data_IF_467811840940
#
_entry.id   IF_467811840940
#
_cell.length_a   1.000
_cell.length_b   1.000
_cell.length_c   1.000
_cell.angle_alpha   90.00
_cell.angle_beta   90.00
_cell.angle_gamma   90.00
#
_symmetry.space_group_name_H-M   'P 1'
#
loop_
_entity.id
_entity.type
_entity.pdbx_description
1 polymer ?
#
# COMPACT_ATOMS: atom_id res chain seq x y z
N UNK A 1 8.92 11.58 0.10
CA UNK A 1 10.09 12.18 0.64
C UNK A 1 11.06 10.99 0.84
N UNK A 2 12.30 11.16 0.26
CA UNK A 2 13.05 9.63 0.44
C UNK A 2 14.01 9.79 1.78
N UNK A 3 13.57 8.96 2.53
CA UNK A 3 14.28 8.61 3.52
C UNK A 3 15.79 7.76 4.18
N UNK A 4 16.69 7.84 4.42
CA UNK A 4 17.73 6.79 4.69
C UNK A 4 17.16 6.01 5.80
N UNK A 5 17.75 4.32 5.71
CA UNK A 5 17.14 3.59 6.28
C UNK A 5 16.63 3.80 8.51
N UNK A 6 17.77 4.81 8.79
CA UNK A 6 17.85 5.34 10.32
C UNK A 6 16.79 6.29 10.42
N UNK A 7 16.36 6.62 9.41
CA UNK A 7 15.13 7.70 9.42
C UNK A 7 13.51 6.85 9.35
N UNK A 8 13.93 6.39 8.70
CA UNK A 8 12.67 5.12 8.60
C UNK A 8 12.55 4.34 9.59
N UNK A 9 12.95 3.83 10.41
CA UNK A 9 13.30 3.12 11.49
C UNK A 9 12.68 3.89 12.75
N UNK A 10 12.53 5.64 12.61
CA UNK A 10 12.06 6.32 13.62
C UNK A 10 10.32 6.18 13.49
N UNK A 11 9.59 5.96 11.98
CA UNK A 11 8.42 6.13 12.21
C UNK A 11 7.68 4.38 12.37
N UNK A 12 8.41 3.72 12.54
CA UNK A 12 7.65 2.22 12.94
C UNK A 12 7.29 2.42 14.03
N UNK A 13 6.81 2.72 14.80
CA UNK A 13 5.94 3.25 16.34
C UNK A 13 4.79 3.45 15.25
N UNK A 14 4.86 5.16 14.72
CA UNK A 14 3.89 5.67 13.95
C UNK A 14 2.57 3.91 13.08
N UNK A 15 3.51 3.61 12.43
CA UNK A 15 3.47 2.66 11.38
C UNK A 15 2.83 1.25 11.90
N UNK A 16 3.29 1.07 13.11
CA UNK A 16 2.61 -0.35 14.08
C UNK A 16 1.41 0.13 14.64
N UNK A 17 1.23 1.67 14.63
CA UNK A 17 -0.04 1.73 15.15
C UNK A 17 -1.42 1.84 14.26
N UNK A 18 -0.97 2.42 12.98
CA UNK A 18 -1.91 2.17 11.62
C UNK A 18 -1.96 1.03 11.26
N UNK A 19 -1.13 0.09 11.18
CA UNK A 19 -1.15 -1.52 10.84
C UNK A 19 -2.17 -1.94 11.98
N UNK A 20 -1.56 -1.96 12.93
CA UNK A 20 -3.13 -2.58 13.83
C UNK A 20 -4.10 -1.76 14.02
N UNK A 21 -4.55 -0.58 14.08
CA UNK A 21 -5.72 -0.33 13.65
C UNK A 21 -6.53 -0.75 12.08
N UNK A 22 -5.89 -0.81 11.70
CA UNK A 22 -6.13 -1.77 9.88
C UNK A 22 -6.11 -3.02 10.27
N UNK A 23 -5.66 -3.70 10.62
CA UNK A 23 -6.03 -4.99 10.91
C UNK A 23 -6.79 -5.37 11.77
N UNK A 24 -6.95 -4.56 12.78
CA UNK A 24 -8.49 -4.98 13.67
C UNK A 24 -9.90 -4.42 12.93
N UNK A 25 -9.75 -3.26 11.75
CA UNK A 25 -10.67 -2.55 11.32
C UNK A 25 -11.25 -3.78 10.27
N UNK A 26 -9.94 -4.62 9.39
CA UNK A 26 -10.45 -5.83 8.47
C UNK A 26 -11.30 -6.90 9.42
N UNK A 27 -10.38 -7.19 10.36
CA UNK A 27 -11.46 -8.34 11.04
C UNK A 27 -12.68 -8.00 11.64
N UNK A 28 -13.61 -6.81 11.27
CA UNK A 28 -14.62 -7.00 11.11
C UNK A 28 -15.44 -7.80 9.97
N UNK A 29 -14.97 -7.52 8.94
CA UNK A 29 -15.48 -7.82 7.37
C UNK A 29 -14.85 -8.99 6.76
N UNK A 30 -13.26 -9.64 7.50
CA UNK A 30 -12.95 -10.80 6.86
C UNK A 30 -11.94 -11.70 7.57
N UNK A 31 -12.03 -13.02 7.76
CA UNK A 31 -10.82 -13.25 8.23
C UNK A 31 -9.56 -14.10 7.23
N UNK A 32 -10.28 -13.39 6.15
CA UNK A 32 -9.53 -13.91 4.84
C UNK A 32 -8.81 -12.86 4.29
N UNK A 33 -6.83 -13.00 4.70
CA UNK A 33 -6.09 -12.10 4.14
C UNK A 33 -5.59 -12.08 3.23
N UNK A 34 -6.32 -12.91 2.15
CA UNK A 34 -6.06 -13.13 0.96
C UNK A 34 -6.62 -12.27 0.17
N UNK A 35 -5.94 -11.09 -0.36
CA UNK A 35 -6.57 -9.94 -0.75
C UNK A 35 -7.73 -9.00 0.07
N UNK A 36 -7.57 -8.63 1.17
CA UNK A 36 -8.80 -8.22 2.22
C UNK A 36 -9.33 -7.41 1.56
N UNK A 37 -9.01 -6.05 0.60
CA UNK A 37 -9.44 -4.96 0.73
C UNK A 37 -10.55 -5.41 -1.11
N UNK A 38 -10.16 -6.54 -1.36
CA UNK A 38 -11.43 -6.93 -2.50
C UNK A 38 -12.36 -7.57 -1.85
N UNK A 39 -11.87 -8.41 -1.08
CA UNK A 39 -13.56 -9.12 -0.05
C UNK A 39 -14.59 -8.14 0.52
N UNK A 40 -13.53 -6.65 1.15
CA UNK A 40 -14.22 -5.63 1.62
C UNK A 40 -14.85 -5.08 0.77
N UNK A 41 -14.37 -4.66 -0.28
CA UNK A 41 -15.15 -4.40 -1.73
C UNK A 41 -15.99 -5.17 -2.21
N UNK A 42 -16.17 -6.30 -2.03
CA UNK A 42 -17.09 -7.12 -3.07
C UNK A 42 -18.65 -7.23 -1.69
N UNK A 43 -17.65 -7.05 -0.36
CA UNK A 43 -19.06 -6.77 0.79
C UNK A 43 -19.59 -5.37 0.81
N UNK A 44 -19.14 -4.11 0.25
CA UNK A 44 -19.96 -3.02 0.16
C UNK A 44 -20.31 -3.15 -1.40
N UNK A 45 -20.06 -3.45 -2.21
CA UNK A 45 -20.62 -3.21 -3.57
C UNK A 45 -21.94 -4.21 -3.56
N UNK A 46 -22.08 -5.49 -2.49
CA UNK A 46 -23.05 -5.91 -2.57
C UNK A 46 -24.44 -5.50 -1.73
N UNK A 47 -23.81 -4.72 0.20
CA UNK A 47 -24.72 -4.21 0.77
C UNK A 47 -25.23 -2.48 0.03
N UNK A 48 -24.35 -1.93 -1.10
CA UNK A 48 -25.06 -0.85 -2.40
C UNK A 48 -26.14 -1.71 -2.60
N UNK A 49 -25.94 -2.49 -3.58
CA UNK A 49 -27.22 -3.27 -4.66
C UNK A 49 -28.45 -3.68 -3.69
N UNK A 50 -27.99 -4.22 -2.77
CA UNK A 50 -29.26 -4.31 -1.51
C UNK A 50 -29.67 -3.29 -0.98
N UNK A 51 -29.20 -2.33 -1.19
CA UNK A 51 -29.90 -0.70 -0.57
C UNK A 51 -30.11 0.06 -1.95
N UNK A 52 -30.19 -0.21 -2.93
CA UNK A 52 -30.43 0.56 -4.17
C UNK A 52 -29.65 1.17 -4.50
N UNK A 53 -28.07 1.40 -4.20
CA UNK A 53 -26.58 2.43 -4.24
C UNK A 53 -26.07 1.85 -5.14
N UNK A 54 -26.10 0.57 -5.70
CA UNK A 54 -24.72 0.09 -6.47
C UNK A 54 -24.38 1.05 -7.53
N UNK A 55 -25.47 2.10 -8.60
CA UNK A 55 -24.82 2.63 -9.60
C UNK A 55 -24.66 3.86 -8.67
N UNK A 56 -24.66 4.57 -7.85
CA UNK A 56 -23.93 5.73 -6.80
C UNK A 56 -22.62 5.24 -6.03
N UNK A 57 -22.93 4.56 -6.07
CA UNK A 57 -21.31 3.91 -5.25
C UNK A 57 -20.13 3.81 -6.44
N UNK A 58 -20.66 2.92 -7.55
CA UNK A 58 -19.99 2.59 -8.95
C UNK A 58 -19.60 4.16 -9.45
N UNK A 59 -20.23 5.48 -9.08
CA UNK A 59 -20.41 6.23 -10.23
C UNK A 59 -19.21 7.47 -9.54
N UNK A 60 -19.51 7.41 -7.92
CA UNK A 60 -18.54 7.59 -6.90
C UNK A 60 -16.88 7.34 -7.11
N UNK A 61 -16.61 6.23 -7.01
CA UNK A 61 -15.38 5.53 -7.67
C UNK A 61 -14.48 5.73 -8.46
N UNK A 62 -15.86 5.39 -9.65
CA UNK A 62 -15.25 6.26 -11.03
C UNK A 62 -14.53 7.50 -11.01
N UNK A 63 -15.16 8.35 -10.35
CA UNK A 63 -14.96 9.66 -10.85
C UNK A 63 -13.60 10.08 -9.50
N UNK A 64 -13.66 9.50 -8.86
CA UNK A 64 -12.49 9.61 -7.50
C UNK A 64 -11.43 8.96 -8.63
N UNK A 65 -11.25 7.70 -8.43
CA UNK A 65 -10.36 7.46 -9.39
C UNK A 65 -10.02 8.22 -10.43
N UNK A 66 -10.53 8.65 -11.15
CA UNK A 66 -9.95 9.71 -12.58
C UNK A 66 -9.58 11.34 -11.77
N UNK A 67 -10.15 11.09 -11.06
CA UNK A 67 -9.53 12.91 -10.47
C UNK A 67 -7.99 12.45 -9.38
N UNK A 68 -7.80 11.00 -8.98
CA UNK A 68 -7.10 10.86 -8.15
C UNK A 68 -5.56 9.96 -9.09
N UNK A 69 -6.12 9.50 -10.40
CA UNK A 69 -5.33 9.15 -11.15
C UNK A 69 -4.04 10.08 -11.54
N UNK A 70 -4.64 11.26 -12.22
CA UNK A 70 -3.10 12.34 -12.62
C UNK A 70 -2.83 12.68 -11.23
N UNK A 71 -3.19 13.05 -10.23
CA UNK A 71 -2.27 13.22 -8.97
C UNK A 71 -0.76 12.44 -8.57
N UNK A 72 -1.69 11.42 -8.12
CA UNK A 72 -1.00 10.17 -7.55
C UNK A 72 -0.04 9.40 -8.94
N UNK A 73 -0.55 9.66 -10.37
CA UNK A 73 0.35 9.18 -11.23
C UNK A 73 1.78 9.83 -11.61
N UNK A 74 1.41 10.88 -11.81
CA UNK A 74 2.34 12.33 -11.68
C UNK A 74 3.23 11.81 -10.44
N UNK A 75 2.99 11.97 -9.47
CA UNK A 75 3.84 11.94 -8.04
C UNK A 75 4.45 10.77 -7.50
N UNK A 76 4.09 9.33 -8.52
CA UNK A 76 4.74 8.42 -8.12
C UNK A 76 5.78 7.95 -9.33
N UNK A 77 5.51 8.40 -10.63
CA UNK A 77 6.43 8.54 -11.64
C UNK A 77 7.68 9.88 -10.81
N UNK A 78 7.55 10.18 -10.57
CA UNK A 78 8.52 11.31 -10.00
C UNK A 78 9.27 10.48 -9.18
N UNK A 79 8.77 9.85 -7.94
CA UNK A 79 9.32 9.19 -7.07
C UNK A 79 10.40 7.83 -7.40
N UNK A 80 9.31 7.18 -8.20
CA UNK A 80 10.26 5.62 -8.83
C UNK A 80 11.50 6.06 -9.59
N UNK A 81 11.75 7.23 -9.80
CA UNK A 81 13.10 7.50 -10.74
C UNK A 81 14.17 9.11 -10.16
N UNK A 82 15.37 8.25 -10.40
CA UNK A 82 16.77 9.60 -10.09
C UNK A 82 16.71 10.28 -11.23
N UNK A 83 16.59 11.12 -11.12
CA UNK A 83 17.05 12.64 -12.10
C UNK A 83 18.39 12.53 -12.78
N UNK A 84 18.80 11.39 -12.91
CA UNK A 84 19.91 10.90 -13.70
C UNK A 84 19.69 9.71 -14.89
N UNK A 85 18.01 9.08 -14.59
CA UNK A 85 17.74 8.44 -15.61
C UNK A 85 16.48 9.71 -16.24
N UNK A 86 16.08 10.48 -15.43
CA UNK A 86 15.28 11.55 -16.13
C UNK A 86 15.84 12.20 -17.64
N UNK A 87 16.84 12.02 -17.34
CA UNK A 87 17.67 12.82 -18.24
C UNK A 87 18.26 12.22 -19.07
N UNK A 88 18.31 10.90 -19.03
CA UNK A 88 18.81 10.33 -20.47
C UNK A 88 17.59 9.61 -21.24
N UNK A 89 17.69 9.92 -22.50
CA UNK A 89 16.44 9.67 -23.72
C UNK A 89 16.40 8.07 -23.26
N UNK A 90 16.39 7.47 -22.82
CA UNK A 90 15.60 6.42 -22.86
C UNK A 90 14.28 5.45 -22.97
N UNK A 91 13.77 6.23 -23.28
CA UNK A 91 12.14 6.26 -23.93
C UNK A 91 12.07 4.65 -24.34
N UNK A 92 11.53 3.37 -24.43
CA UNK A 92 11.80 2.51 -25.33
C UNK A 92 12.89 1.06 -24.36
N UNK A 93 14.08 1.98 -23.33
CA UNK A 93 14.27 0.62 -23.15
C UNK A 93 14.10 -0.38 -22.15
N UNK A 94 13.92 -1.74 -22.01
CA UNK A 94 13.46 -2.29 -21.33
C UNK A 94 13.96 -1.96 -19.40
N UNK A 95 14.71 -1.21 -19.17
CA UNK A 95 14.95 -0.40 -17.93
C UNK A 95 13.41 0.34 -17.48
N UNK A 96 13.13 1.36 -18.89
CA UNK A 96 11.77 2.55 -18.76
C UNK A 96 10.68 1.80 -18.74
N UNK A 97 10.35 0.35 -19.85
CA UNK A 97 9.25 0.01 -19.61
C UNK A 97 9.34 -0.73 -18.53
N UNK A 98 10.08 -1.56 -17.87
CA UNK A 98 10.00 -2.35 -16.16
C UNK A 98 9.39 -1.00 -15.05
N UNK A 99 10.20 0.09 -14.97
CA UNK A 99 9.82 1.39 -13.97
C UNK A 99 8.29 2.00 -14.54
N UNK A 100 7.92 2.01 -15.42
CA UNK A 100 6.73 2.31 -16.20
C UNK A 100 5.62 1.29 -15.61
N UNK A 101 5.99 0.04 -15.93
CA UNK A 101 4.72 -0.59 -15.13
C UNK A 101 4.54 -0.75 -13.43
N UNK A 102 6.00 -1.07 -13.01
CA UNK A 102 6.02 -0.27 -11.35
C UNK A 102 4.79 0.84 -10.74
N UNK A 103 5.20 2.25 -11.36
CA UNK A 103 4.73 2.95 -11.33
C UNK A 103 3.58 3.00 -11.62
N UNK A 104 2.86 1.63 -12.43
CA UNK A 104 1.94 2.17 -12.86
C UNK A 104 0.65 1.28 -11.80
N UNK A 105 1.23 0.05 -11.76
CA UNK A 105 1.27 -0.68 -10.47
C UNK A 105 0.68 0.07 -9.11
N UNK A 106 1.65 0.88 -8.89
CA UNK A 106 1.60 1.47 -7.26
C UNK A 106 0.39 2.62 -7.38
N UNK A 107 0.79 3.01 -8.57
CA UNK A 107 -0.38 4.48 -8.74
C UNK A 107 -1.89 3.78 -8.60
N UNK A 108 -1.91 2.64 -9.77
CA UNK A 108 -3.22 1.99 -9.51
C UNK A 108 -3.41 1.39 -8.31
N UNK A 109 -2.83 0.92 -7.37
CA UNK A 109 -3.34 0.62 -6.18
C UNK A 109 -3.52 1.80 -5.16
N UNK A 110 -2.55 3.02 -5.31
CA UNK A 110 -3.18 4.16 -4.29
C UNK A 110 -4.71 4.43 -4.91
N UNK A 111 -4.45 5.00 -6.45
CA UNK A 111 -5.71 5.32 -6.66
C UNK A 111 -6.83 4.70 -6.28
N UNK A 112 -6.77 3.41 -6.48
CA UNK A 112 -7.99 2.29 -6.18
C UNK A 112 -8.34 2.40 -4.78
N UNK A 113 -7.04 2.57 -3.67
CA UNK A 113 -7.76 2.53 -2.33
C UNK A 113 -8.27 3.69 -2.09
N UNK A 114 -7.82 5.06 -2.59
CA UNK A 114 -8.20 6.29 -2.28
C UNK A 114 -9.76 6.31 -3.08
N UNK A 115 -9.95 5.86 -4.40
CA UNK A 115 -11.31 5.99 -4.71
C UNK A 115 -12.39 5.40 -4.13
N UNK A 116 -11.87 4.24 -3.48
CA UNK A 116 -12.91 3.14 -2.33
C UNK A 116 -12.96 3.87 -1.56
N UNK A 117 -12.22 4.40 -0.62
CA UNK A 117 -12.11 5.24 0.77
C UNK A 117 -13.27 6.72 0.32
N UNK A 118 -13.47 7.11 -0.56
CA UNK A 118 -14.50 8.10 -0.88
C UNK A 118 -15.46 7.43 -1.20
N UNK A 119 -15.55 6.53 -2.10
CA UNK A 119 -17.15 5.53 -2.44
C UNK A 119 -17.81 5.44 -1.11
N UNK A 120 -16.95 4.85 -0.26
CA UNK A 120 -17.54 3.95 0.81
C UNK A 120 -18.38 4.70 1.74
N UNK A 121 -18.21 6.13 1.75
CA UNK A 121 -19.35 7.15 2.19
C UNK A 121 -20.78 7.15 1.75
N UNK A 122 -20.55 6.57 0.42
CA UNK A 122 -22.00 5.73 -0.01
C UNK A 122 -22.87 4.99 0.81
N UNK A 123 -22.03 4.09 1.69
CA UNK A 123 -22.39 3.00 2.64
C UNK A 123 -22.26 3.16 4.23
N UNK A 124 -21.51 4.34 4.49
CA UNK A 124 -21.35 4.84 5.77
C UNK A 124 -22.79 4.18 6.87
N UNK A 125 -23.08 4.70 6.22
CA UNK A 125 -25.00 4.31 7.00
C UNK A 125 -25.31 3.74 7.33
N UNK A 126 -25.18 2.27 6.17
CA UNK A 126 -25.47 0.73 6.44
C UNK A 126 -24.93 0.26 7.60
N UNK A 127 -25.55 -0.53 8.63
CA UNK A 127 -25.07 -0.97 9.74
C UNK A 127 -24.26 -1.97 9.17
N UNK A 128 -22.67 -1.69 10.27
CA UNK A 128 -21.49 -2.73 9.54
C UNK A 128 -21.00 -2.22 8.44
N UNK A 129 -20.93 -1.09 8.10
CA UNK A 129 -20.04 -0.43 6.90
C UNK A 129 -19.48 0.60 7.45
N UNK A 130 -19.51 0.91 9.32
CA UNK A 130 -19.58 2.51 9.65
C UNK A 130 -17.77 2.78 9.70
N UNK A 131 -17.16 1.29 9.81
CA UNK A 131 -15.77 1.57 10.01
C UNK A 131 -15.04 1.20 8.44
N UNK A 132 -14.24 2.60 7.93
CA UNK A 132 -13.56 2.49 6.80
C UNK A 132 -12.55 1.63 6.98
N UNK A 133 -12.39 0.29 6.30
CA UNK A 133 -10.82 -0.15 5.84
C UNK A 133 -9.86 0.76 5.03
N UNK A 134 -10.23 1.53 3.98
CA UNK A 134 -9.97 2.44 3.15
C UNK A 134 -8.90 3.57 3.71
N UNK A 135 -9.88 4.17 4.68
CA UNK A 135 -9.34 5.63 5.17
C UNK A 135 -8.10 5.10 5.91
N UNK A 136 -8.08 3.92 6.91
CA UNK A 136 -7.20 3.40 7.42
C UNK A 136 -5.47 3.01 6.60
N UNK A 137 -6.04 2.07 5.50
CA UNK A 137 -5.41 2.04 4.70
C UNK A 137 -4.41 3.40 4.21
N UNK A 138 -5.26 3.99 3.90
CA UNK A 138 -4.62 5.52 3.11
C UNK A 138 -3.44 6.49 4.05
N UNK A 139 -4.17 6.33 5.50
CA UNK A 139 -3.12 6.98 6.46
C UNK A 139 -1.94 6.41 6.41
N UNK A 140 -1.26 5.46 5.96
CA UNK A 140 0.01 4.89 5.52
C UNK A 140 0.56 5.62 4.40
N UNK A 141 -0.01 5.62 3.60
CA UNK A 141 0.59 6.83 2.21
C UNK A 141 0.53 8.25 2.47
N UNK A 142 0.10 8.61 4.05
CA UNK A 142 0.40 10.43 4.59
C UNK A 142 1.41 10.14 5.29
N UNK A 143 2.00 9.40 5.77
CA UNK A 143 3.36 9.42 6.68
C UNK A 143 4.46 8.92 5.57
N UNK A 144 4.71 8.44 4.29
CA UNK A 144 5.05 8.67 2.98
C UNK A 144 5.75 6.44 3.16
N UNK A 145 5.08 6.07 3.71
CA UNK A 145 5.04 4.67 3.69
C UNK A 145 3.84 3.95 2.30
N UNK A 146 3.95 2.55 2.19
CA UNK A 146 3.43 2.06 0.77
C UNK A 146 2.85 0.64 1.65
N UNK A 147 1.76 0.79 2.56
CA UNK A 147 0.93 -0.62 3.01
C UNK A 147 1.13 -1.50 1.73
N UNK A 148 1.39 -2.79 1.87
CA UNK A 148 1.42 -4.49 1.01
C UNK A 148 0.22 -4.99 1.11
N UNK A 149 1.05 -6.34 1.57
CA UNK A 149 0.16 -7.74 1.53
C UNK A 149 0.53 -8.09 2.85
N UNK A 150 -0.29 -9.15 2.91
CA UNK A 150 -0.15 -10.38 4.26
C UNK A 150 0.56 -11.17 3.67
N UNK A 151 1.51 -11.45 4.61
CA UNK A 151 2.67 -12.20 4.15
C UNK A 151 3.01 -13.68 5.00
N UNK A 152 3.43 -14.58 4.79
CA UNK A 152 4.21 -15.94 5.50
C UNK A 152 5.08 -15.75 5.87
N UNK A 153 5.79 -15.13 7.19
CA UNK A 153 7.17 -14.86 7.68
C UNK A 153 7.47 -15.51 9.06
N UNK A 154 8.12 -16.55 9.33
CA UNK A 154 8.90 -17.22 10.30
C UNK A 154 7.64 -18.00 10.50
N UNK A 155 6.55 -18.73 9.57
CA UNK A 155 5.87 -19.37 9.72
C UNK A 155 4.41 -18.85 10.00
N UNK A 156 4.19 -17.21 10.71
CA UNK A 156 3.40 -16.13 10.87
C UNK A 156 2.79 -15.74 9.80
N UNK A 157 1.28 -15.37 9.86
CA UNK A 157 1.01 -14.11 8.79
C UNK A 157 1.23 -12.64 9.22
N UNK A 158 1.81 -12.09 8.18
CA UNK A 158 2.33 -10.72 9.09
C UNK A 158 1.80 -9.76 7.60
N UNK A 159 1.25 -8.43 8.27
CA UNK A 159 1.05 -7.63 6.97
C UNK A 159 2.84 -6.60 6.89
N UNK A 160 3.05 -6.60 5.26
CA UNK A 160 4.09 -6.05 5.06
C UNK A 160 3.92 -4.83 4.98
N UNK A 161 5.09 -3.40 5.35
CA UNK A 161 5.08 -2.19 5.04
C UNK A 161 6.14 -1.96 4.08
N UNK A 162 5.90 -1.69 3.21
CA UNK A 162 7.42 -0.74 2.39
C UNK A 162 7.93 0.97 2.79
N UNK A 163 9.30 1.08 2.80
CA UNK A 163 9.49 2.55 3.06
C UNK A 163 10.44 2.45 1.55
N UNK A 164 9.84 3.89 1.34
CA UNK A 164 11.03 4.21 0.04
C UNK A 164 11.94 5.18 0.73
N UNK A 165 13.23 4.70 0.12
CA UNK A 165 14.77 4.98 0.67
C UNK A 165 15.11 5.72 -0.76
N UNK A 166 16.20 6.56 -0.09
CA UNK A 166 17.13 7.45 -0.89
C UNK A 166 17.96 6.97 -1.87
N UNK A 167 17.93 5.75 -1.63
CA UNK A 167 18.95 5.17 -2.42
C UNK A 167 17.84 4.01 -3.76
N UNK A 168 16.76 4.78 -3.94
CA UNK A 168 15.48 4.28 -4.70
C UNK A 168 15.55 2.58 -4.92
N UNK A 169 15.36 2.36 -3.54
CA UNK A 169 15.19 0.68 -2.44
C UNK A 169 13.70 1.49 -1.77
N UNK A 170 13.21 0.15 -1.54
CA UNK A 170 12.06 0.06 -0.70
C UNK A 170 12.68 -0.88 0.54
N UNK A 171 12.84 -0.36 1.89
CA UNK A 171 12.85 -1.36 2.95
C UNK A 171 11.59 -1.57 3.04
N UNK A 172 11.64 -2.98 3.72
CA UNK A 172 10.20 -3.91 4.11
C UNK A 172 10.07 -4.03 5.66
N UNK A 173 9.30 -3.47 6.48
CA UNK A 173 8.93 -3.72 8.01
C UNK A 173 8.17 -5.10 7.62
N UNK A 174 7.78 -5.89 8.36
CA UNK A 174 7.35 -6.98 8.83
C UNK A 174 6.16 -6.66 10.30
N UNK A 175 4.73 -6.82 10.29
CA UNK A 175 4.06 -6.61 11.48
C UNK A 175 5.08 -7.45 12.72
N UNK A 176 5.01 -6.39 13.97
CA UNK A 176 5.50 -6.70 14.99
C UNK A 176 6.77 -6.91 14.94
N UNK A 177 7.92 -6.26 13.65
CA UNK A 177 9.23 -6.11 13.97
C UNK A 177 9.62 -5.02 14.42
N UNK A 178 10.65 -4.69 15.29
CA UNK A 178 11.49 -3.83 15.66
C UNK A 178 11.98 -2.45 14.63
N UNK A 179 12.48 -3.82 14.08
CA UNK A 179 13.41 -2.69 12.79
C UNK A 179 12.74 -2.53 11.32
N UNK A 180 13.21 -2.11 10.07
CA UNK A 180 12.96 -2.92 8.81
C UNK A 180 13.96 -4.14 8.70
N UNK A 181 13.48 -4.83 8.16
CA UNK A 181 14.14 -6.47 7.88
C UNK A 181 14.67 -6.62 6.99
N UNK A 182 14.68 -6.13 5.66
CA UNK A 182 14.50 -5.94 4.24
C UNK A 182 14.38 -4.58 3.42
N UNK A 183 15.70 -4.78 2.42
CA UNK A 183 15.89 -3.99 1.42
C UNK A 183 15.48 -4.44 0.30
N UNK A 184 14.53 -4.13 -1.09
CA UNK A 184 15.03 -4.31 -2.83
C UNK A 184 14.44 -3.44 -3.42
N UNK A 185 15.23 -3.55 -4.61
CA UNK A 185 14.74 -2.78 -6.10
C UNK A 185 12.79 -2.61 -5.88
N UNK A 186 12.54 -1.33 -6.73
CA UNK A 186 11.13 -1.42 -6.85
C UNK A 186 10.41 -2.16 -7.65
N UNK A 187 11.73 -3.01 -8.66
CA UNK A 187 11.05 -3.48 -9.50
C UNK A 187 11.02 -5.34 -9.10
N UNK A 188 11.95 -5.57 -8.02
CA UNK A 188 11.83 -6.70 -7.75
C UNK A 188 10.42 -7.37 -7.33
N UNK A 189 9.59 -8.34 -7.81
CA UNK A 189 8.57 -8.70 -7.31
C UNK A 189 8.57 -9.01 -5.65
N UNK A 190 8.18 -8.30 -4.88
CA UNK A 190 7.75 -8.91 -3.33
C UNK A 190 7.57 -9.69 -2.85
N UNK A 191 6.28 -10.21 -3.98
CA UNK A 191 5.65 -12.06 -3.44
C UNK A 191 6.75 -12.83 -3.18
N UNK A 192 7.84 -13.11 -3.71
CA UNK A 192 9.02 -13.74 -3.60
C UNK A 192 10.35 -13.59 -3.16
N UNK A 193 10.28 -12.45 -2.31
CA UNK A 193 11.37 -11.85 -1.01
C UNK A 193 10.92 -12.76 -0.13
N UNK A 194 11.87 -13.65 -0.23
CA UNK A 194 11.73 -14.58 1.59
C UNK A 194 12.89 -14.20 2.42
N UNK A 195 12.48 -14.45 3.93
CA UNK A 195 12.74 -13.55 5.01
C UNK A 195 14.07 -13.94 4.89
N UNK A 196 15.09 -12.92 5.13
CA UNK A 196 16.25 -13.44 5.33
C UNK A 196 16.67 -14.18 6.42
N UNK A 197 16.87 -15.46 6.43
CA UNK A 197 17.33 -16.30 7.47
C UNK A 197 17.73 -15.23 8.38
N UNK A 198 18.06 -15.21 9.90
CA UNK A 198 18.06 -14.54 10.62
C UNK A 198 19.49 -15.25 10.91
N UNK A 199 20.21 -14.78 10.04
CA UNK A 199 21.76 -14.86 10.32
C UNK A 199 22.59 -13.83 10.75
N UNK A 200 22.68 -13.37 12.80
CA UNK A 200 22.90 -12.16 13.34
C UNK A 200 22.73 -11.00 13.06
N UNK A 201 21.42 -10.90 14.36
CA UNK A 201 22.10 -9.46 14.90
C UNK A 201 23.03 -8.81 14.76
N UNK A 202 22.91 -7.54 14.16
CA UNK A 202 23.61 -6.59 14.32
C UNK A 202 23.39 -6.17 16.14
N UNK A 203 23.72 -6.43 17.02
CA UNK A 203 23.02 -5.33 17.97
C UNK A 203 23.87 -4.41 17.86
N UNK A 204 22.91 -3.27 18.56
CA UNK A 204 23.77 -1.76 18.68
C UNK A 204 24.93 -1.69 19.78
N UNK A 205 25.54 -0.95 19.40
CA UNK A 205 26.74 -0.73 20.25
C UNK A 205 26.12 0.00 21.29
#
# INVERSE_FOLDING_TARGET
MEREAPECNKLIPEVRNLVDDYIKTLEQYTFNFDNPLDIVWGRAEKAAKENGREDELNNVWKKAFNEVWDIVNNSVWKAAWPAPVRNSWLEGSNEFNTAQVIANRISYGIVNNVAREVAWYVIEDIKGFENNPFEKHNKMYDIGVLPGEFRKVNHKRKFIVHFPLSDYKLGCWAEGDEYLYFQHDWHKDCSKIEPLIISRRIEPE
#
